data_IF_950611761952
#
_entry.id   IF_950611761952
#
_cell.length_a   1.000
_cell.length_b   1.000
_cell.length_c   1.000
_cell.angle_alpha   90.00
_cell.angle_beta   90.00
_cell.angle_gamma   90.00
#
_symmetry.space_group_name_H-M   'P 1'
#
loop_
_entity.id
_entity.type
_entity.pdbx_description
1 polymer ?
#
# COMPACT_ATOMS: atom_id res chain seq x y z
N UNK A 1 137.83 16.74 121.16
CA UNK A 1 136.87 15.03 121.04
C UNK A 1 135.53 15.15 120.80
N UNK A 2 134.83 16.59 121.36
CA UNK A 2 133.50 16.69 121.23
C UNK A 2 133.23 16.99 119.88
N UNK A 3 133.65 17.80 119.29
CA UNK A 3 132.98 18.13 118.05
C UNK A 3 133.49 17.14 116.68
N UNK A 4 134.18 16.10 117.40
CA UNK A 4 133.97 15.20 115.94
C UNK A 4 132.94 14.02 116.44
N UNK A 5 132.61 13.90 117.38
CA UNK A 5 131.17 12.96 117.78
C UNK A 5 130.36 13.83 117.72
N UNK A 6 129.99 15.13 117.82
CA UNK A 6 128.53 16.01 117.31
C UNK A 6 128.97 15.65 115.45
N UNK A 7 129.89 15.70 114.68
CA UNK A 7 129.81 15.85 113.63
C UNK A 7 129.31 14.38 113.47
N UNK A 8 129.95 13.27 113.69
CA UNK A 8 129.27 12.05 113.64
C UNK A 8 127.77 12.31 114.03
N UNK A 9 127.08 12.67 114.63
CA UNK A 9 125.77 12.26 114.92
C UNK A 9 125.02 12.90 114.12
N UNK A 10 125.94 14.31 113.59
CA UNK A 10 124.95 15.04 112.59
C UNK A 10 124.79 14.21 111.36
N UNK A 11 125.94 13.32 111.31
CA UNK A 11 126.48 12.60 109.66
C UNK A 11 125.13 10.88 109.87
N UNK A 12 125.28 10.62 110.78
CA UNK A 12 124.32 9.37 111.34
C UNK A 12 122.61 10.10 110.87
N UNK A 13 122.36 10.85 111.82
CA UNK A 13 120.96 11.62 111.20
C UNK A 13 121.07 12.29 110.04
N UNK A 14 121.40 12.95 109.32
CA UNK A 14 121.67 13.12 107.71
C UNK A 14 121.68 11.56 107.04
N UNK A 15 122.05 10.62 107.29
CA UNK A 15 121.85 9.27 106.77
C UNK A 15 120.22 8.67 107.23
N UNK A 16 120.38 8.81 108.05
CA UNK A 16 118.61 8.06 108.22
C UNK A 16 118.11 9.16 108.11
N UNK A 17 118.07 10.37 107.95
CA UNK A 17 117.01 11.15 106.70
C UNK A 17 116.89 11.50 105.73
N UNK A 18 118.56 10.81 104.83
CA UNK A 18 118.15 10.85 103.68
C UNK A 18 117.73 9.07 103.15
N UNK A 19 118.30 8.06 104.24
CA UNK A 19 117.56 7.11 104.18
C UNK A 19 115.63 6.70 104.07
N UNK A 20 115.33 7.37 104.54
CA UNK A 20 114.04 7.47 105.03
C UNK A 20 113.72 8.64 103.58
N UNK A 21 114.30 9.11 103.28
CA UNK A 21 113.68 10.66 101.63
C UNK A 21 113.75 9.27 100.69
N UNK A 22 114.67 8.50 100.79
CA UNK A 22 115.15 7.35 99.71
C UNK A 22 113.66 5.91 99.81
N UNK A 23 113.48 5.94 100.85
CA UNK A 23 112.57 4.95 101.03
C UNK A 23 110.84 5.85 100.62
N UNK A 24 110.83 6.86 100.64
CA UNK A 24 109.45 7.57 100.49
C UNK A 24 109.40 7.78 99.03
N UNK A 25 110.65 8.07 98.26
CA UNK A 25 111.25 8.28 96.82
C UNK A 25 110.54 6.67 96.10
N UNK A 26 111.27 5.74 96.80
CA UNK A 26 110.71 4.24 96.01
C UNK A 26 109.39 3.76 96.40
N UNK A 27 108.86 4.17 97.24
CA UNK A 27 107.07 3.95 97.08
C UNK A 27 106.54 4.75 96.27
N UNK A 28 106.65 6.25 96.28
CA UNK A 28 106.10 7.41 95.20
C UNK A 28 106.60 7.23 93.67
N UNK A 29 107.86 6.34 93.93
CA UNK A 29 107.89 5.93 92.34
C UNK A 29 107.37 4.66 92.21
N UNK A 30 107.13 4.11 92.96
CA UNK A 30 106.51 2.26 93.04
C UNK A 30 104.87 3.23 92.32
N UNK A 31 104.07 3.57 93.45
CA UNK A 31 103.09 4.36 93.49
C UNK A 31 102.53 5.00 91.77
N UNK A 32 103.69 5.54 91.23
CA UNK A 32 103.85 6.23 90.20
C UNK A 32 103.55 5.06 88.84
N UNK A 33 104.43 4.22 88.85
CA UNK A 33 104.69 3.16 88.61
C UNK A 33 103.66 2.17 88.09
N UNK A 34 102.68 2.20 89.39
CA UNK A 34 100.99 0.99 89.59
C UNK A 34 100.11 2.05 89.02
N UNK A 35 100.02 3.27 89.51
CA UNK A 35 99.13 4.22 88.43
C UNK A 35 99.42 4.15 86.85
N UNK A 36 100.40 4.38 86.81
CA UNK A 36 100.33 4.13 85.22
C UNK A 36 100.43 3.00 84.09
N UNK A 37 100.46 2.20 84.95
CA UNK A 37 100.19 0.30 84.29
C UNK A 37 98.49 0.62 84.46
N UNK A 38 97.94 0.84 85.24
CA UNK A 38 96.38 0.85 85.54
C UNK A 38 96.03 1.74 84.15
N UNK A 39 96.73 2.85 84.16
CA UNK A 39 95.83 4.02 83.02
C UNK A 39 96.30 3.33 82.03
N UNK A 40 97.12 2.41 81.36
CA UNK A 40 97.25 2.09 80.25
C UNK A 40 96.29 0.69 79.99
N UNK A 41 96.52 -0.21 80.96
CA UNK A 41 94.91 -0.59 81.08
C UNK A 41 93.69 -0.50 81.11
N UNK A 42 93.49 0.73 81.58
CA UNK A 42 91.40 1.43 80.90
C UNK A 42 92.05 2.22 79.94
N UNK A 43 93.38 2.38 79.05
CA UNK A 43 92.99 2.72 77.98
C UNK A 43 92.78 2.06 76.82
N UNK A 44 93.12 0.97 77.16
CA UNK A 44 92.64 -0.91 76.28
C UNK A 44 91.75 -1.11 76.58
N UNK A 45 91.22 -1.06 78.01
CA UNK A 45 90.11 -1.63 78.10
C UNK A 45 88.76 -0.81 77.46
N UNK A 46 88.91 1.21 77.24
CA UNK A 46 88.42 1.92 76.91
C UNK A 46 87.93 1.40 75.06
N UNK A 47 89.31 1.11 75.04
CA UNK A 47 89.71 1.08 72.99
C UNK A 47 89.19 -0.15 73.00
N UNK A 48 89.84 -1.13 73.48
CA UNK A 48 89.08 -2.12 73.66
C UNK A 48 87.43 -2.68 73.44
N UNK A 49 86.31 -1.75 74.61
CA UNK A 49 84.65 -1.71 74.38
C UNK A 49 84.70 -0.73 73.11
N UNK A 50 84.87 0.66 72.55
CA UNK A 50 85.08 1.09 71.60
C UNK A 50 85.05 0.46 70.36
N UNK A 51 85.88 -0.45 70.49
CA UNK A 51 85.54 -1.40 69.06
C UNK A 51 84.89 -2.23 68.96
N UNK A 52 84.16 -3.00 70.55
CA UNK A 52 83.38 -3.83 70.12
C UNK A 52 81.95 -3.29 70.16
N UNK A 53 81.51 -1.97 70.90
CA UNK A 53 80.26 -0.77 70.55
C UNK A 53 80.21 -0.48 68.98
N UNK A 54 81.40 -0.26 68.43
CA UNK A 54 81.21 -0.03 66.98
C UNK A 54 81.41 -1.10 65.89
N UNK A 55 81.95 -2.18 66.25
CA UNK A 55 81.16 -3.25 65.64
C UNK A 55 79.89 -3.36 65.86
N UNK A 56 78.97 -3.85 67.15
CA UNK A 56 78.23 -4.02 67.53
C UNK A 56 77.09 -2.90 66.29
N UNK A 57 77.37 -1.55 66.81
CA UNK A 57 76.74 -0.32 66.03
C UNK A 57 76.90 -1.26 64.48
N UNK A 58 77.89 -1.14 64.04
CA UNK A 58 77.80 -1.26 62.70
C UNK A 58 76.97 -3.03 62.04
N UNK A 59 76.92 -3.82 63.19
CA UNK A 59 76.40 -5.29 62.51
C UNK A 59 74.63 -4.92 62.99
N UNK A 60 74.57 -3.66 63.76
CA UNK A 60 72.79 -3.56 63.94
C UNK A 60 71.96 -2.55 62.56
N UNK A 61 72.81 -1.78 62.45
CA UNK A 61 72.70 -1.37 61.23
C UNK A 61 72.56 -2.21 59.60
N UNK A 62 73.48 -2.76 59.69
CA UNK A 62 73.74 -4.00 58.59
C UNK A 62 72.68 -4.77 58.34
N UNK A 63 71.98 -5.36 59.66
CA UNK A 63 70.78 -6.39 59.80
C UNK A 63 69.81 -5.26 59.78
N UNK A 64 69.47 -4.33 60.16
CA UNK A 64 68.49 -3.20 59.72
C UNK A 64 68.19 -2.92 58.10
N UNK A 65 69.66 -3.04 57.71
CA UNK A 65 69.44 -2.49 56.07
C UNK A 65 68.75 -3.89 55.50
N UNK A 66 69.43 -5.05 55.89
CA UNK A 66 69.16 -6.03 55.46
C UNK A 66 67.33 -6.45 55.66
N UNK A 67 66.71 -6.27 56.69
CA UNK A 67 65.80 -6.68 57.25
C UNK A 67 64.34 -5.90 56.00
N UNK A 68 64.97 -4.66 56.12
CA UNK A 68 64.15 -3.78 55.35
C UNK A 68 64.22 -4.00 53.89
N UNK A 69 64.94 -4.25 53.37
CA UNK A 69 65.56 -4.60 51.68
C UNK A 69 64.43 -6.07 51.60
N UNK A 70 64.44 -7.35 52.68
CA UNK A 70 63.64 -8.20 52.79
C UNK A 70 62.00 -8.14 53.37
N UNK A 71 61.72 -6.92 53.40
CA UNK A 71 60.20 -6.40 54.04
C UNK A 71 59.72 -6.07 52.55
N UNK A 72 60.50 -4.71 52.01
CA UNK A 72 60.16 -4.64 50.51
C UNK A 72 60.26 -5.51 49.99
N UNK A 73 60.82 -6.76 49.58
CA UNK A 73 60.91 -7.85 48.70
C UNK A 73 59.63 -8.45 48.78
N UNK A 74 59.10 -9.13 50.56
CA UNK A 74 57.87 -9.26 51.08
C UNK A 74 56.90 -8.83 50.16
N UNK A 75 56.70 -7.88 50.20
CA UNK A 75 55.56 -6.70 50.03
C UNK A 75 55.32 -6.94 48.78
N UNK A 76 56.46 -6.45 47.73
CA UNK A 76 56.38 -6.70 46.33
C UNK A 76 56.05 -8.32 46.03
N UNK A 77 56.76 -9.46 45.99
CA UNK A 77 56.20 -10.56 46.16
C UNK A 77 54.62 -10.71 46.65
N UNK A 78 53.86 -10.36 47.67
CA UNK A 78 52.74 -10.87 48.23
C UNK A 78 52.00 -9.72 47.53
N UNK A 79 52.23 -8.46 47.08
CA UNK A 79 51.42 -8.00 45.93
C UNK A 79 51.24 -8.88 44.50
N UNK A 80 52.06 -9.21 44.01
CA UNK A 80 52.58 -9.99 42.60
C UNK A 80 51.47 -10.97 42.91
N UNK A 81 51.70 -12.21 44.12
CA UNK A 81 50.72 -12.79 44.76
C UNK A 81 49.56 -12.90 44.15
N UNK A 82 48.86 -11.94 44.92
CA UNK A 82 47.70 -11.40 44.98
C UNK A 82 47.40 -10.99 43.55
N UNK A 83 47.72 -10.68 42.75
CA UNK A 83 47.18 -10.14 41.45
C UNK A 83 47.35 -11.03 40.44
N UNK A 84 48.55 -12.03 41.03
CA UNK A 84 48.47 -13.80 40.01
C UNK A 84 47.09 -14.63 40.17
N UNK A 85 46.88 -14.28 41.76
CA UNK A 85 45.82 -15.15 42.29
C UNK A 85 44.26 -14.10 41.17
N UNK A 86 44.14 -13.00 41.55
CA UNK A 86 43.02 -12.55 41.49
C UNK A 86 43.05 -12.82 39.49
N UNK A 87 43.95 -12.62 38.85
CA UNK A 87 43.93 -13.18 37.17
C UNK A 87 43.77 -14.61 37.65
N UNK A 88 43.98 -15.43 38.14
CA UNK A 88 43.83 -16.63 37.86
C UNK A 88 42.30 -17.00 38.30
N UNK A 89 41.30 -16.41 39.83
CA UNK A 89 40.14 -16.33 39.77
C UNK A 89 39.47 -16.37 38.33
N UNK A 90 40.31 -14.81 37.69
CA UNK A 90 39.01 -14.18 36.46
C UNK A 90 39.20 -15.78 35.57
N UNK A 91 40.09 -15.58 35.11
CA UNK A 91 39.90 -16.79 34.12
C UNK A 91 39.44 -18.17 34.02
N UNK A 92 39.49 -18.10 35.47
CA UNK A 92 38.15 -19.72 36.26
C UNK A 92 37.29 -19.49 35.91
N UNK A 93 36.74 -18.20 36.20
CA UNK A 93 35.21 -17.94 35.88
C UNK A 93 34.86 -17.72 34.77
N UNK A 94 35.77 -17.37 33.56
CA UNK A 94 35.72 -17.56 32.55
C UNK A 94 35.17 -18.51 31.64
N UNK A 95 36.84 -19.83 32.30
CA UNK A 95 36.35 -21.41 31.90
C UNK A 95 35.30 -21.82 32.22
N UNK A 96 34.94 -21.83 33.21
CA UNK A 96 33.49 -22.38 33.74
C UNK A 96 32.20 -21.79 33.54
N UNK A 97 32.18 -20.76 32.82
CA UNK A 97 31.03 -19.95 31.67
C UNK A 97 31.50 -21.07 30.34
N UNK A 98 32.77 -21.05 29.96
CA UNK A 98 32.71 -21.23 28.14
C UNK A 98 32.69 -22.81 28.72
N UNK A 99 33.06 -23.64 29.53
CA UNK A 99 33.10 -24.93 29.45
C UNK A 99 31.81 -25.87 29.59
N UNK A 100 30.95 -25.15 29.52
CA UNK A 100 29.00 -25.26 29.15
C UNK A 100 28.67 -25.75 28.27
N UNK A 101 29.22 -24.60 27.80
CA UNK A 101 28.80 -24.36 26.01
C UNK A 101 30.17 -25.21 25.14
N UNK A 102 30.92 -25.61 25.27
CA UNK A 102 32.05 -26.61 24.86
C UNK A 102 31.23 -27.64 25.61
N UNK A 103 30.97 -28.41 26.56
CA UNK A 103 30.18 -29.51 26.71
C UNK A 103 29.63 -30.00 25.31
N UNK A 104 28.18 -28.58 25.34
CA UNK A 104 27.21 -28.32 24.53
C UNK A 104 27.60 -29.09 23.23
N UNK A 105 28.63 -28.13 23.08
CA UNK A 105 28.61 -28.42 21.40
C UNK A 105 29.48 -29.89 21.03
N UNK A 106 30.02 -29.88 22.08
CA UNK A 106 30.38 -31.13 22.30
C UNK A 106 29.64 -32.62 21.84
N UNK A 107 28.66 -32.43 22.81
CA UNK A 107 27.17 -33.55 22.65
C UNK A 107 26.13 -33.70 21.21
N UNK A 108 26.27 -31.93 21.32
CA UNK A 108 25.64 -31.79 19.58
C UNK A 108 26.89 -32.75 18.54
N UNK A 109 28.12 -32.61 18.83
CA UNK A 109 28.88 -33.03 17.78
C UNK A 109 28.75 -34.73 17.93
N UNK A 110 28.68 -35.30 19.42
CA UNK A 110 28.39 -36.79 19.26
C UNK A 110 27.40 -37.17 18.30
N UNK A 111 26.11 -36.16 18.69
CA UNK A 111 24.50 -36.74 18.08
C UNK A 111 24.75 -36.60 16.29
N UNK A 112 26.24 -36.16 15.63
CA UNK A 112 26.38 -35.80 14.05
C UNK A 112 26.25 -37.47 13.62
N UNK A 113 25.43 -37.90 13.41
CA UNK A 113 25.34 -39.19 12.65
C UNK A 113 25.86 -39.43 11.31
N UNK A 114 26.32 -37.83 11.08
CA UNK A 114 26.27 -37.93 9.19
C UNK A 114 27.86 -37.05 8.90
N UNK A 115 29.06 -37.40 10.37
CA UNK A 115 29.65 -36.73 10.32
C UNK A 115 29.67 -35.35 8.85
N UNK A 116 28.99 -34.42 9.48
CA UNK A 116 28.66 -33.39 8.53
C UNK A 116 29.71 -32.15 9.25
N UNK A 117 29.88 -32.57 10.70
CA UNK A 117 30.79 -31.84 11.18
C UNK A 117 31.96 -32.84 12.14
N UNK A 118 33.01 -31.70 11.65
CA UNK A 118 34.18 -32.59 12.40
C UNK A 118 34.91 -32.10 13.55
N UNK A 119 34.38 -30.91 14.06
CA UNK A 119 34.49 -29.78 15.05
C UNK A 119 33.28 -29.17 15.76
N UNK A 120 33.61 -28.45 17.08
CA UNK A 120 32.47 -27.39 17.32
C UNK A 120 32.48 -26.31 16.34
N UNK A 121 33.74 -25.82 16.12
CA UNK A 121 33.87 -24.69 14.89
C UNK A 121 33.06 -25.18 13.77
N UNK A 122 32.89 -25.93 13.17
CA UNK A 122 32.51 -26.17 12.27
C UNK A 122 30.99 -25.97 12.19
N UNK A 123 30.20 -26.49 13.78
CA UNK A 123 29.06 -26.44 14.06
C UNK A 123 28.77 -24.83 14.10
N UNK A 124 29.48 -23.57 14.45
CA UNK A 124 29.69 -22.45 14.54
C UNK A 124 29.39 -21.69 13.33
N UNK A 125 30.26 -21.95 12.24
CA UNK A 125 30.68 -21.52 11.40
C UNK A 125 29.53 -21.79 10.26
N UNK A 126 28.46 -23.37 10.85
CA UNK A 126 27.39 -23.41 9.73
C UNK A 126 26.25 -22.23 10.21
N UNK A 127 26.17 -22.61 11.84
CA UNK A 127 24.94 -21.85 12.37
C UNK A 127 25.42 -20.12 11.99
N UNK A 128 26.31 -19.08 11.42
CA UNK A 128 26.95 -17.99 11.30
C UNK A 128 26.33 -17.88 9.35
N UNK A 129 26.62 -18.88 8.87
CA UNK A 129 26.35 -18.92 7.60
C UNK A 129 24.91 -19.33 7.29
N UNK A 130 23.97 -19.72 8.28
CA UNK A 130 22.50 -20.07 7.97
C UNK A 130 22.08 -18.82 8.90
N UNK A 131 22.65 -18.18 9.88
CA UNK A 131 21.89 -16.91 10.63
C UNK A 131 21.68 -15.87 9.21
N UNK A 132 23.08 -15.72 8.64
CA UNK A 132 22.87 -14.57 7.20
C UNK A 132 22.27 -14.74 6.63
N UNK A 133 22.18 -16.25 6.00
CA UNK A 133 21.50 -16.29 4.89
C UNK A 133 19.60 -16.51 5.31
N UNK A 134 19.97 -16.47 6.48
CA UNK A 134 17.99 -16.66 7.35
C UNK A 134 17.82 -14.51 7.14
N UNK A 135 18.78 -14.04 7.24
CA UNK A 135 18.20 -12.65 7.17
C UNK A 135 18.32 -12.60 6.11
N UNK A 136 19.29 -12.35 5.12
CA UNK A 136 19.02 -12.55 3.71
C UNK A 136 17.57 -12.87 3.08
N UNK A 137 17.18 -14.17 3.29
CA UNK A 137 15.99 -14.82 2.56
C UNK A 137 14.81 -13.97 3.43
N UNK A 138 14.78 -13.23 4.34
CA UNK A 138 13.78 -12.32 5.28
C UNK A 138 13.52 -11.64 4.82
N UNK A 139 14.80 -10.95 4.58
CA UNK A 139 14.74 -9.95 3.62
C UNK A 139 14.09 -9.74 2.30
N UNK A 140 14.52 -10.77 1.46
CA UNK A 140 13.89 -11.18 0.48
C UNK A 140 12.62 -11.40 0.07
N UNK A 141 11.86 -11.95 1.22
CA UNK A 141 10.50 -12.32 1.84
C UNK A 141 9.81 -10.85 1.70
N UNK A 142 10.48 -10.05 2.50
CA UNK A 142 9.40 -9.34 2.95
C UNK A 142 9.18 -8.04 1.30
N UNK A 143 10.28 -8.24 0.32
CA UNK A 143 10.30 -7.69 -0.85
C UNK A 143 9.51 -8.16 -1.45
N UNK A 144 9.21 -9.27 -1.90
CA UNK A 144 8.22 -10.07 -2.62
C UNK A 144 7.00 -10.00 -1.90
N UNK A 145 6.62 -10.03 -1.08
CA UNK A 145 5.02 -9.65 -0.23
C UNK A 145 4.79 -8.45 -0.69
N UNK A 146 5.48 -6.82 -0.23
CA UNK A 146 5.45 -5.32 -0.61
C UNK A 146 5.43 -5.35 -2.34
N UNK A 147 6.36 -6.50 -2.94
CA UNK A 147 6.05 -6.03 -4.67
C UNK A 147 4.39 -7.01 -4.79
N UNK A 148 4.40 -7.96 -4.43
CA UNK A 148 2.85 -8.75 -4.32
C UNK A 148 1.95 -8.23 -4.24
N UNK A 149 1.86 -7.23 -3.08
CA UNK A 149 0.83 -6.52 -2.71
C UNK A 149 0.87 -4.92 -3.47
N UNK A 150 1.97 -4.06 -4.10
CA UNK A 150 1.69 -3.60 -5.15
C UNK A 150 1.33 -3.87 -6.46
N UNK A 151 1.59 -5.35 -6.92
CA UNK A 151 0.85 -5.56 -8.34
C UNK A 151 -0.96 -6.22 -7.46
N UNK A 152 -0.85 -6.73 -6.91
CA UNK A 152 -2.47 -7.06 -6.86
C UNK A 152 -3.36 -5.83 -6.60
N UNK A 153 -2.80 -4.70 -6.21
CA UNK A 153 -3.25 -3.30 -5.74
C UNK A 153 -3.62 -2.54 -7.54
N UNK A 154 -2.19 -2.62 -8.04
CA UNK A 154 -2.27 -2.24 -9.62
C UNK A 154 -3.07 -2.95 -10.30
N UNK A 155 -3.69 -4.52 -10.22
CA UNK A 155 -4.61 -5.09 -11.28
C UNK A 155 -6.12 -4.93 -11.13
N UNK A 156 -6.18 -5.06 -9.53
CA UNK A 156 -7.10 -4.50 -8.43
C UNK A 156 -7.62 -3.31 -9.27
N UNK A 157 -6.80 -2.32 -9.59
CA UNK A 157 -7.16 -0.87 -9.86
C UNK A 157 -7.03 -0.69 -11.69
N UNK A 158 -6.63 -1.90 -12.18
CA UNK A 158 -7.26 -1.93 -14.16
C UNK A 158 -8.47 -2.66 -13.87
N UNK A 159 -8.41 -3.78 -13.42
CA UNK A 159 -9.55 -4.36 -13.43
C UNK A 159 -10.85 -3.20 -13.12
N UNK A 160 -10.99 -2.67 -11.99
CA UNK A 160 -12.17 -1.84 -11.73
C UNK A 160 -12.10 -0.60 -12.99
N UNK A 161 -11.22 0.05 -13.41
CA UNK A 161 -11.29 0.69 -14.80
C UNK A 161 -11.71 -0.23 -15.98
N UNK A 162 -11.16 -0.90 -16.07
CA UNK A 162 -11.88 -1.93 -17.39
C UNK A 162 -13.36 -2.11 -17.16
N UNK A 163 -13.92 -2.62 -15.90
CA UNK A 163 -15.06 -3.12 -15.48
C UNK A 163 -16.49 -1.52 -15.93
N UNK A 164 -15.79 -0.32 -15.53
CA UNK A 164 -16.52 1.07 -15.94
C UNK A 164 -16.07 1.29 -16.98
N UNK A 165 -15.27 1.25 -18.04
CA UNK A 165 -15.07 1.43 -18.99
C UNK A 165 -16.34 0.42 -19.52
N UNK A 166 -16.61 -1.39 -19.30
CA UNK A 166 -17.62 -2.01 -20.25
C UNK A 166 -19.23 -1.20 -19.73
N UNK A 167 -19.38 -0.88 -18.71
CA UNK A 167 -20.31 -0.07 -18.37
C UNK A 167 -20.80 0.99 -19.14
N UNK A 168 -19.31 1.96 -19.28
CA UNK A 168 -19.83 2.99 -20.02
C UNK A 168 -20.27 2.37 -21.51
N UNK A 169 -19.28 1.44 -22.21
CA UNK A 169 -20.18 1.40 -23.41
C UNK A 169 -21.43 0.52 -23.70
N UNK A 170 -21.82 -0.18 -22.23
CA UNK A 170 -23.39 -0.53 -22.19
C UNK A 170 -24.01 -0.22 -21.94
N UNK A 171 -23.80 1.24 -21.32
CA UNK A 171 -24.72 2.17 -21.08
C UNK A 171 -24.75 2.56 -22.61
N UNK A 172 -23.81 3.53 -23.62
CA UNK A 172 -23.75 3.84 -25.00
C UNK A 172 -24.46 2.55 -25.36
N UNK A 173 -24.12 1.64 -26.05
CA UNK A 173 -25.00 0.35 -26.72
C UNK A 173 -26.58 0.31 -26.36
N UNK A 174 -26.92 0.50 -25.26
CA UNK A 174 -28.32 0.50 -24.88
C UNK A 174 -29.08 2.13 -25.62
N UNK A 175 -28.20 3.66 -24.94
CA UNK A 175 -28.40 4.22 -25.74
C UNK A 175 -29.03 4.00 -27.32
N UNK A 176 -28.02 3.22 -27.77
CA UNK A 176 -27.95 3.39 -29.48
C UNK A 176 -29.21 2.29 -30.14
N UNK A 177 -29.16 0.95 -28.92
CA UNK A 177 -30.42 0.93 -29.15
C UNK A 177 -31.59 1.21 -29.28
N UNK A 178 -31.56 2.04 -27.92
CA UNK A 178 -33.39 2.48 -28.28
C UNK A 178 -33.71 3.79 -29.11
N UNK A 179 -32.69 4.62 -29.37
CA UNK A 179 -32.44 5.30 -30.59
C UNK A 179 -32.76 4.49 -31.85
N UNK A 180 -31.76 3.32 -32.24
CA UNK A 180 -32.31 2.29 -33.34
C UNK A 180 -34.08 1.90 -33.68
N UNK A 181 -34.65 1.44 -32.19
CA UNK A 181 -35.86 1.07 -32.09
C UNK A 181 -36.73 2.11 -32.64
N UNK A 182 -36.74 3.68 -31.94
CA UNK A 182 -37.48 4.51 -32.16
C UNK A 182 -37.38 4.48 -33.48
N UNK A 183 -36.34 4.72 -34.41
CA UNK A 183 -36.02 5.24 -35.89
C UNK A 183 -37.25 3.78 -36.47
N UNK A 184 -36.28 2.70 -35.98
CA UNK A 184 -37.75 1.59 -36.90
C UNK A 184 -38.90 1.57 -36.43
N UNK A 185 -39.54 2.06 -35.03
CA UNK A 185 -41.25 2.36 -35.20
C UNK A 185 -41.60 3.25 -35.74
N UNK A 186 -40.69 4.75 -35.73
CA UNK A 186 -41.10 5.76 -37.09
C UNK A 186 -41.48 5.22 -38.20
N UNK A 187 -40.17 5.09 -38.77
CA UNK A 187 -40.18 4.19 -40.37
C UNK A 187 -41.67 3.55 -40.27
N UNK A 188 -41.97 1.99 -39.72
CA UNK A 188 -42.89 1.70 -39.67
C UNK A 188 -44.54 1.99 -39.41
N UNK A 189 -44.90 3.51 -38.55
CA UNK A 189 -45.46 4.09 -38.88
C UNK A 189 -45.43 5.12 -40.52
N UNK A 190 -44.46 5.38 -40.62
CA UNK A 190 -44.61 6.67 -42.19
C UNK A 190 -44.93 5.57 -43.08
N UNK A 191 -44.37 3.47 -43.67
CA UNK A 191 -45.11 2.86 -44.09
C UNK A 191 -46.47 2.68 -44.36
N UNK A 192 -47.02 2.60 -42.63
CA UNK A 192 -48.59 2.24 -42.51
C UNK A 192 -49.37 3.65 -42.94
N UNK A 193 -48.90 4.78 -42.83
CA UNK A 193 -49.34 5.93 -43.33
C UNK A 193 -49.18 6.04 -44.73
N UNK A 194 -48.09 5.92 -45.32
CA UNK A 194 -47.96 5.78 -47.22
C UNK A 194 -49.04 4.14 -47.53
N UNK A 195 -49.02 3.58 -47.12
CA UNK A 195 -49.95 2.40 -47.55
C UNK A 195 -50.90 3.08 -47.18
N UNK A 196 -51.82 2.94 -46.36
CA UNK A 196 -53.06 4.19 -46.26
C UNK A 196 -53.48 4.95 -47.29
N UNK A 197 -52.58 5.59 -47.59
CA UNK A 197 -52.73 6.87 -48.52
C UNK A 197 -52.72 6.17 -49.95
N UNK A 198 -52.21 5.21 -50.20
CA UNK A 198 -51.83 4.63 -51.60
C UNK A 198 -53.44 3.50 -52.05
N UNK A 199 -53.89 3.25 -50.64
CA UNK A 199 -55.30 2.21 -50.57
C UNK A 199 -56.18 3.10 -50.77
N UNK A 200 -56.36 4.26 -50.38
CA UNK A 200 -57.03 5.51 -50.49
C UNK A 200 -57.41 5.91 -51.89
N UNK A 201 -55.83 6.53 -52.25
CA UNK A 201 -55.55 6.86 -53.36
C UNK A 201 -56.61 6.45 -54.42
N UNK A 202 -56.20 4.60 -54.45
CA UNK A 202 -56.84 3.32 -55.26
C UNK A 202 -57.97 3.68 -55.23
N UNK A 203 -58.83 3.38 -54.10
CA UNK A 203 -59.88 3.17 -54.02
C UNK A 203 -60.77 4.47 -54.63
N UNK A 204 -60.59 5.81 -53.94
CA UNK A 204 -60.39 7.31 -55.26
C UNK A 204 -60.94 6.72 -56.28
N UNK A 205 -59.55 6.97 -56.93
CA UNK A 205 -59.50 6.44 -58.19
C UNK A 205 -60.34 5.37 -59.30
N UNK A 206 -60.47 4.09 -58.23
CA UNK A 206 -61.75 3.17 -58.42
C UNK A 206 -62.38 3.88 -58.76
N UNK A 207 -63.40 4.40 -57.71
CA UNK A 207 -64.69 5.23 -57.11
C UNK A 207 -64.84 6.35 -59.13
N UNK A 208 -63.65 7.26 -59.20
CA UNK A 208 -63.72 7.91 -59.72
C UNK A 208 -63.75 7.43 -61.51
N UNK A 209 -63.49 6.51 -61.53
CA UNK A 209 -63.52 5.42 -63.00
C UNK A 209 -64.78 4.97 -62.94
N UNK A 210 -65.44 4.33 -61.98
CA UNK A 210 -66.55 3.77 -61.92
C UNK A 210 -67.82 4.58 -62.10
N UNK A 211 -67.61 6.49 -61.75
CA UNK A 211 -69.00 6.78 -61.85
C UNK A 211 -68.52 7.60 -63.16
N UNK A 212 -67.40 7.96 -63.62
CA UNK A 212 -66.99 8.19 -65.65
C UNK A 212 -67.87 6.93 -66.20
N UNK A 213 -67.75 5.35 -66.11
CA UNK A 213 -68.21 4.48 -66.74
C UNK A 213 -70.09 4.80 -66.83
N UNK A 214 -70.06 5.07 -65.47
CA UNK A 214 -71.85 4.88 -65.32
C UNK A 214 -72.11 6.22 -66.17
N UNK A 215 -71.61 7.38 -66.22
CA UNK A 215 -72.34 8.62 -66.56
C UNK A 215 -72.22 8.42 -67.97
N UNK A 216 -70.87 7.80 -68.65
CA UNK A 216 -70.82 7.80 -70.29
C UNK A 216 -71.93 6.57 -70.75
N UNK A 217 -72.05 5.36 -69.63
CA UNK A 217 -73.18 4.40 -70.20
C UNK A 217 -74.86 5.21 -70.14
N UNK A 218 -74.84 6.15 -69.34
CA UNK A 218 -76.07 7.34 -69.19
C UNK A 218 -76.37 7.82 -70.44
N UNK A 219 -75.17 8.83 -70.28
CA UNK A 219 -75.31 9.45 -71.98
C UNK A 219 -75.32 8.50 -73.11
N UNK A 220 -74.35 7.12 -73.07
CA UNK A 220 -74.71 6.89 -74.94
C UNK A 220 -76.23 5.97 -74.63
N UNK A 221 -76.81 5.86 -73.73
CA UNK A 221 -78.27 5.44 -73.63
C UNK A 221 -79.32 6.52 -73.95
N UNK A 222 -79.08 7.73 -73.40
CA UNK A 222 -79.87 9.28 -73.03
C UNK A 222 -79.74 9.73 -75.04
N UNK A 223 -78.85 9.77 -75.88
CA UNK A 223 -78.31 9.82 -76.89
C UNK A 223 -78.69 9.13 -77.52
N UNK A 224 -79.03 7.60 -77.51
CA UNK A 224 -79.41 6.47 -78.31
C UNK A 224 -80.87 6.83 -78.31
N UNK A 225 -81.40 6.97 -77.06
CA UNK A 225 -83.45 7.40 -77.28
C UNK A 225 -83.46 8.28 -77.65
N UNK A 226 -82.93 9.67 -77.43
CA UNK A 226 -83.10 10.70 -78.12
C UNK A 226 -83.29 10.92 -79.63
N UNK A 227 -82.06 10.23 -80.06
CA UNK A 227 -81.54 9.98 -81.35
C UNK A 227 -82.48 10.36 -82.13
N UNK A 228 -83.77 9.37 -82.53
CA UNK A 228 -84.73 9.28 -83.50
C UNK A 228 -85.69 10.59 -83.43
N UNK A 229 -85.74 11.39 -82.21
CA UNK A 229 -86.97 12.52 -82.32
C UNK A 229 -86.05 13.93 -82.09
N UNK A 230 -84.69 13.77 -81.06
CA UNK A 230 -84.31 15.29 -81.01
C UNK A 230 -83.64 15.56 -82.33
N UNK A 231 -84.20 16.84 -82.85
CA UNK A 231 -83.50 17.78 -83.80
C UNK A 231 -82.39 18.48 -83.52
N UNK A 232 -81.48 18.45 -82.17
CA UNK A 232 -80.11 18.22 -81.85
C UNK A 232 -79.25 17.18 -82.70
N UNK A 233 -79.18 17.57 -83.44
CA UNK A 233 -77.92 16.57 -84.63
C UNK A 233 -76.62 17.02 -84.28
N UNK A 234 -76.09 15.34 -84.39
CA UNK A 234 -74.61 15.17 -83.88
C UNK A 234 -73.84 15.95 -82.77
N UNK A 235 -73.89 15.58 -81.52
CA UNK A 235 -73.40 16.26 -80.57
C UNK A 235 -71.66 15.65 -80.94
N UNK A 236 -71.10 17.05 -80.78
CA UNK A 236 -70.14 16.61 -80.95
C UNK A 236 -69.14 16.30 -79.98
N UNK A 237 -68.41 14.90 -80.08
CA UNK A 237 -68.23 14.19 -79.10
C UNK A 237 -66.89 14.84 -78.26
N UNK A 238 -67.55 15.71 -77.18
CA UNK A 238 -66.46 15.76 -75.92
C UNK A 238 -66.72 14.41 -75.48
N UNK A 239 -66.28 13.12 -75.90
CA UNK A 239 -66.36 12.13 -75.36
C UNK A 239 -65.44 12.14 -73.76
N UNK A 240 -64.84 12.88 -73.21
CA UNK A 240 -64.15 12.51 -72.07
C UNK A 240 -64.21 13.19 -70.76
N UNK A 241 -65.18 14.39 -71.12
CA UNK A 241 -65.90 15.23 -69.76
C UNK A 241 -67.28 14.86 -69.32
N UNK A 242 -67.05 14.09 -68.23
CA UNK A 242 -67.94 13.77 -67.36
C UNK A 242 -69.06 15.05 -66.72
N UNK A 243 -68.74 15.93 -66.57
CA UNK A 243 -69.58 17.31 -66.45
C UNK A 243 -70.41 17.13 -67.94
N UNK A 244 -69.65 17.70 -68.68
CA UNK A 244 -70.69 17.75 -70.23
C UNK A 244 -71.56 16.37 -70.26
N UNK A 245 -70.65 15.26 -69.62
CA UNK A 245 -72.32 14.05 -69.87
C UNK A 245 -73.19 14.08 -69.10
N UNK A 246 -73.07 14.53 -67.65
CA UNK A 246 -73.87 14.76 -66.81
C UNK A 246 -75.25 15.62 -67.48
N UNK A 247 -74.69 16.77 -68.19
CA UNK A 247 -75.54 18.05 -68.46
C UNK A 247 -76.95 17.71 -69.56
N UNK A 248 -75.71 16.74 -70.33
CA UNK A 248 -76.93 16.41 -71.89
C UNK A 248 -77.88 15.12 -71.26
N UNK A 249 -77.32 14.32 -69.72
CA UNK A 249 -77.83 13.53 -69.23
C UNK A 249 -79.41 13.95 -68.65
N UNK A 250 -78.84 15.50 -67.92
CA UNK A 250 -79.85 16.23 -67.45
C UNK A 250 -81.38 16.84 -68.23
N UNK A 251 -80.47 17.13 -69.16
CA UNK A 251 -81.24 18.24 -70.47
C UNK A 251 -82.22 16.60 -71.01
N UNK A 252 -81.86 15.82 -71.38
CA UNK A 252 -82.85 14.22 -71.87
C UNK A 252 -83.42 14.37 -70.71
N UNK A 253 -83.04 14.12 -69.73
CA UNK A 253 -84.31 13.27 -68.64
C UNK A 253 -85.49 14.84 -68.42
N UNK A 254 -85.25 16.09 -68.44
CA UNK A 254 -86.29 17.11 -68.42
C UNK A 254 -86.89 17.08 -69.84
N UNK A 255 -86.83 16.64 -70.97
CA UNK A 255 -87.57 16.53 -71.51
C UNK A 255 -88.27 15.62 -72.15
N UNK A 256 -88.23 14.47 -71.32
CA UNK A 256 -88.76 13.21 -70.56
C UNK A 256 -90.15 13.79 -69.16
N UNK A 257 -89.38 14.42 -68.43
CA UNK A 257 -90.37 15.32 -67.60
C UNK A 257 -91.69 15.97 -68.29
N UNK A 258 -90.61 16.88 -69.28
CA UNK A 258 -91.71 17.67 -70.12
C UNK A 258 -93.00 16.73 -70.93
N UNK A 259 -92.62 15.84 -71.81
CA UNK A 259 -93.18 14.43 -72.04
C UNK A 259 -94.07 13.82 -71.28
N UNK A 260 -94.21 13.39 -69.97
CA UNK A 260 -95.01 13.25 -69.30
C UNK A 260 -95.95 14.01 -68.57
N UNK A 261 -95.32 15.40 -68.47
CA UNK A 261 -96.19 16.39 -67.77
C UNK A 261 -97.27 16.57 -68.60
N UNK A 262 -97.03 16.70 -69.94
CA UNK A 262 -97.72 16.66 -71.16
C UNK A 262 -98.65 15.76 -71.63
N UNK A 263 -98.68 14.39 -71.56
CA UNK A 263 -99.50 13.61 -71.26
C UNK A 263 -100.26 13.61 -70.18
N UNK A 264 -99.91 13.66 -68.64
CA UNK A 264 -100.72 13.57 -67.92
C UNK A 264 -101.88 15.03 -68.06
N UNK A 265 -101.05 16.52 -68.22
CA UNK A 265 -102.25 17.20 -68.95
C UNK A 265 -103.48 17.02 -70.16
N UNK A 266 -102.66 16.42 -71.09
CA UNK A 266 -103.86 15.72 -71.98
C UNK A 266 -104.54 14.60 -71.74
N UNK A 267 -104.34 13.87 -71.07
CA UNK A 267 -105.18 13.54 -69.86
C UNK A 267 -106.61 13.62 -68.96
N UNK A 268 -105.69 14.29 -68.30
CA UNK A 268 -107.00 15.64 -67.69
C UNK A 268 -107.57 16.25 -68.08
N UNK A 269 -107.29 17.04 -69.95
CA UNK A 269 -108.42 17.93 -70.34
C UNK A 269 -109.19 16.44 -70.85
N UNK A 270 -108.58 15.53 -71.80
CA UNK A 270 -109.81 14.32 -72.14
C UNK A 270 -110.48 14.00 -70.90
N UNK A 271 -110.49 13.69 -69.95
CA UNK A 271 -111.31 13.23 -68.93
C UNK A 271 -111.88 14.73 -68.62
N UNK A 272 -111.90 15.58 -68.84
CA UNK A 272 -112.69 17.11 -68.28
C UNK A 272 -113.63 17.17 -70.02
N UNK A 273 -113.13 16.49 -71.21
CA UNK A 273 -113.82 17.02 -72.08
C UNK A 273 -114.94 15.40 -72.19
N UNK A 274 -114.70 14.40 -71.58
CA UNK A 274 -115.68 13.28 -71.35
C UNK A 274 -116.52 13.78 -70.68
N UNK A 275 -116.45 14.25 -69.74
CA UNK A 275 -117.13 14.82 -69.12
C UNK A 275 -118.48 16.12 -69.26
N UNK A 276 -117.62 17.08 -70.00
CA UNK A 276 -118.48 17.81 -71.15
C UNK A 276 -119.28 17.23 -72.36
N UNK A 277 -118.65 16.82 -72.51
CA UNK A 277 -119.51 15.58 -73.36
C UNK A 277 -120.89 14.63 -73.37
N UNK A 278 -120.13 13.93 -72.28
CA UNK A 278 -121.67 13.68 -70.81
C UNK A 278 -122.47 14.74 -70.80
N UNK A 279 -122.21 15.98 -70.23
CA UNK A 279 -123.20 16.99 -70.05
C UNK A 279 -124.01 17.01 -71.42
N UNK A 280 -123.40 17.74 -72.21
CA UNK A 280 -123.77 18.36 -73.57
C UNK A 280 -125.10 17.14 -73.95
N UNK A 281 -124.85 15.96 -74.27
CA UNK A 281 -125.87 14.97 -75.09
C UNK A 281 -126.97 14.69 -73.62
N UNK A 282 -126.41 14.93 -72.29
CA UNK A 282 -127.85 15.34 -71.35
C UNK A 282 -128.57 16.17 -71.96
N UNK A 283 -128.11 17.78 -72.23
CA UNK A 283 -128.74 18.79 -72.28
C UNK A 283 -129.28 18.60 -73.96
N UNK A 284 -128.65 17.88 -75.20
CA UNK A 284 -129.31 17.64 -76.26
C UNK A 284 -130.53 16.70 -76.62
N UNK A 285 -130.94 15.74 -75.90
CA UNK A 285 -132.04 14.86 -75.11
C UNK A 285 -133.28 15.99 -74.93
N UNK A 286 -133.41 17.28 -74.24
CA UNK A 286 -134.42 18.12 -73.68
C UNK A 286 -134.93 19.38 -74.95
N UNK A 287 -134.59 19.19 -76.34
CA UNK A 287 -135.46 20.41 -77.10
C UNK A 287 -135.21 19.89 -78.21
N UNK A 288 -135.77 18.76 -78.37
CA UNK A 288 -136.72 17.69 -79.71
C UNK A 288 -138.01 17.59 -80.12
N UNK A 289 -138.82 17.84 -78.39
CA UNK A 289 -140.07 17.79 -78.61
C UNK A 289 -140.96 18.42 -78.27
N UNK A 290 -141.38 19.83 -79.07
CA UNK A 290 -142.50 20.01 -79.43
C UNK A 290 -142.78 20.34 -80.97
#
# INVERSE_FOLDING_TARGET
MEAQKELDAKRELYMVRMARVREVEEVIAADRARLQDKLVRYYKFIQENEIKRTRASRKAVTEERIKKEREEQIAELTQRLEDLNNRREEMRRQYDLYAKYQQYLEEVLQRNDCDEYQSPRDIIQRWNTLQENTKVLQRRKTQLEEELLRNKNSLNMKRQKKNNESVDLQNQLNELQATYESMQKSIKIKQDELERCISQRSTTSRTVSHVRMACKNLYDRCIAWTAPYSGRGKFEAREADVLYQLHVIGDCLRDFQDVIAAHQQRRQQQQQQLLLQVAESHAAKEEGEE
#
